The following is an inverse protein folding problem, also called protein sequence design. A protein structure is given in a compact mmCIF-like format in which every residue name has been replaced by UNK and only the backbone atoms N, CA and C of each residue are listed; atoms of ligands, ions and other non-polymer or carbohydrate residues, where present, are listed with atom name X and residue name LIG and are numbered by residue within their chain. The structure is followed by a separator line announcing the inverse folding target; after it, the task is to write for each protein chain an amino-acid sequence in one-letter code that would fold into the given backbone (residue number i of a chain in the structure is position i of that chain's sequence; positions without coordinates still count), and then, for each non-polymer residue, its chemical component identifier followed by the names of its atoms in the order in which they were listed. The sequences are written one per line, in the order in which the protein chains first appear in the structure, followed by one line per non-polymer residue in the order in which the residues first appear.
data_IF_329746470486
#
_entry.id   IF_329746470486
#
_cell.length_a   1.000
_cell.length_b   1.000
_cell.length_c   1.000
_cell.angle_alpha   90.00
_cell.angle_beta   90.00
_cell.angle_gamma   90.00
#
_symmetry.space_group_name_H-M   'P 1'
#
loop_
_entity.id
_entity.type
_entity.pdbx_description
1 polymer ?
#
# COMPACT_ATOMS: atom_id res chain seq x y z
N UNK A 1 39.96 3.09 -46.39
CA UNK A 1 39.00 3.67 -45.85
C UNK A 1 39.09 3.52 -44.39
N UNK A 2 39.20 4.86 -43.69
CA UNK A 2 38.82 5.41 -42.24
C UNK A 2 39.33 4.77 -41.45
N UNK A 3 40.35 4.30 -40.40
CA UNK A 3 40.30 3.81 -38.94
C UNK A 3 39.95 4.96 -38.12
N UNK A 4 38.60 5.75 -37.70
CA UNK A 4 38.51 6.85 -36.86
C UNK A 4 37.96 5.96 -35.38
N UNK A 5 39.09 6.29 -34.55
CA UNK A 5 38.47 6.29 -32.78
C UNK A 5 39.24 7.12 -32.29
N UNK A 6 38.37 8.14 -31.81
CA UNK A 6 38.98 9.23 -30.88
C UNK A 6 39.73 9.45 -29.52
N UNK A 7 40.29 10.21 -29.28
CA UNK A 7 41.20 10.07 -27.83
C UNK A 7 40.14 10.88 -26.88
N UNK A 8 39.97 9.88 -25.48
CA UNK A 8 39.26 10.04 -24.37
C UNK A 8 40.19 11.25 -23.37
N UNK A 9 39.88 11.99 -23.28
CA UNK A 9 40.63 13.59 -22.14
C UNK A 9 39.79 13.08 -20.83
N UNK A 10 41.01 13.30 -19.93
CA UNK A 10 40.34 13.00 -18.63
C UNK A 10 40.22 14.67 -17.82
N UNK A 11 39.04 14.74 -17.84
CA UNK A 11 38.52 16.24 -16.86
C UNK A 11 38.95 15.74 -15.61
N UNK A 12 39.54 16.77 -14.56
CA UNK A 12 39.45 16.64 -13.25
C UNK A 12 38.27 17.34 -12.87
N UNK A 13 37.42 16.78 -11.56
CA UNK A 13 36.07 17.26 -10.80
C UNK A 13 37.12 18.82 -9.90
N UNK A 14 36.59 19.69 -10.29
CA UNK A 14 36.66 21.18 -9.08
C UNK A 14 35.08 21.14 -8.53
N UNK A 15 35.40 20.88 -6.99
CA UNK A 15 34.12 21.03 -5.81
C UNK A 15 34.15 23.27 -6.26
N UNK A 16 32.64 22.78 -6.12
CA UNK A 16 32.44 24.30 -6.50
C UNK A 16 31.43 24.48 -4.73
N UNK A 17 32.08 24.68 -3.51
CA UNK A 17 31.09 25.52 -2.30
C UNK A 17 30.35 26.53 -2.50
N UNK A 18 28.97 26.45 -2.70
CA UNK A 18 28.16 27.61 -2.62
C UNK A 18 28.13 28.50 -1.05
N UNK A 19 29.01 29.57 -1.27
CA UNK A 19 28.82 30.71 -0.52
C UNK A 19 27.54 31.12 0.08
N UNK A 20 27.37 31.25 1.26
CA UNK A 20 26.44 32.43 2.06
C UNK A 20 26.22 34.14 1.45
N UNK A 21 25.24 34.83 0.84
CA UNK A 21 25.45 36.00 0.75
C UNK A 21 25.26 36.63 2.45
N UNK A 22 26.19 37.55 2.33
CA UNK A 22 26.67 38.21 3.66
C UNK A 22 25.88 39.46 3.45
N UNK A 23 25.24 39.80 4.71
CA UNK A 23 24.62 40.97 4.99
C UNK A 23 25.48 42.14 5.34
N UNK A 24 25.42 43.15 4.24
CA UNK A 24 25.93 44.56 4.21
C UNK A 24 25.30 45.27 5.56
N UNK A 25 26.51 45.80 5.94
CA UNK A 25 26.03 47.11 7.11
C UNK A 25 26.57 48.36 6.51
N UNK A 26 25.35 49.46 6.72
CA UNK A 26 26.27 51.07 7.16
C UNK A 26 25.25 51.62 6.90
N UNK A 27 25.02 52.98 7.81
CA UNK A 27 25.19 53.27 8.85
C UNK A 27 23.93 54.31 9.19
N UNK A 28 23.39 54.62 10.39
CA UNK A 28 22.06 54.90 11.06
C UNK A 28 22.30 56.95 10.68
N UNK A 29 21.23 57.19 10.17
CA UNK A 29 20.73 58.69 10.63
C UNK A 29 19.67 59.03 11.75
N UNK A 30 19.63 59.24 12.65
CA UNK A 30 18.09 59.54 13.94
C UNK A 30 17.26 60.50 13.25
N UNK A 31 16.67 60.75 14.07
CA UNK A 31 15.95 61.77 13.99
C UNK A 31 14.29 61.96 13.29
N UNK A 32 12.99 62.44 14.26
CA UNK A 32 12.20 62.98 14.15
C UNK A 32 11.33 62.81 13.10
N UNK A 33 9.98 62.84 13.42
CA UNK A 33 8.93 63.31 12.74
C UNK A 33 7.50 62.43 13.33
N UNK A 34 6.41 62.28 13.62
CA UNK A 34 5.19 61.78 13.90
C UNK A 34 4.56 62.32 12.86
N UNK A 35 4.02 61.43 12.03
CA UNK A 35 2.95 61.69 11.06
C UNK A 35 1.80 60.26 11.23
N UNK A 36 1.13 60.26 11.87
CA UNK A 36 -0.37 59.52 12.01
C UNK A 36 -0.33 58.60 10.73
N UNK A 37 -0.02 57.25 10.98
CA UNK A 37 -0.21 56.20 9.69
C UNK A 37 -1.67 55.22 10.66
N UNK A 38 -2.80 55.47 10.20
CA UNK A 38 -3.91 54.71 10.24
C UNK A 38 -3.84 53.07 9.78
N UNK A 39 -3.61 51.93 10.86
CA UNK A 39 -3.45 50.70 10.93
C UNK A 39 -4.64 50.48 9.56
N UNK A 40 -4.63 49.88 8.23
CA UNK A 40 -5.58 49.05 7.49
C UNK A 40 -6.07 47.69 8.38
N UNK A 41 -7.00 48.01 8.99
CA UNK A 41 -7.92 47.27 9.24
C UNK A 41 -8.41 46.24 7.98
N UNK A 42 -7.76 45.22 7.75
CA UNK A 42 -7.93 44.03 6.80
C UNK A 42 -7.36 42.86 6.26
N UNK A 43 -6.57 42.24 7.84
CA UNK A 43 -6.61 41.05 7.11
C UNK A 43 -7.87 40.23 7.11
N UNK A 44 -8.23 40.09 5.76
CA UNK A 44 -9.42 38.77 5.32
C UNK A 44 -8.66 37.30 5.66
N UNK A 45 -9.51 37.18 7.12
CA UNK A 45 -9.97 35.48 7.19
C UNK A 45 -10.39 35.17 6.44
N UNK A 46 -9.72 34.38 5.33
CA UNK A 46 -10.36 33.67 4.20
C UNK A 46 -11.04 32.82 5.40
N UNK A 47 -12.22 33.20 5.51
CA UNK A 47 -13.48 31.64 5.86
C UNK A 47 -13.54 31.37 4.75
N UNK A 48 -13.20 29.59 4.72
CA UNK A 48 -13.20 28.34 3.58
C UNK A 48 -14.91 29.07 2.97
N UNK A 49 -14.42 29.55 1.37
CA UNK A 49 -15.86 29.60 1.05
C UNK A 49 -16.63 28.71 1.32
N UNK A 50 -18.30 29.31 1.23
CA UNK A 50 -18.87 27.81 1.79
C UNK A 50 -19.19 26.57 0.72
N UNK A 51 -18.40 27.09 -0.44
CA UNK A 51 -18.39 25.66 -1.18
C UNK A 51 -17.49 25.15 -1.20
N UNK A 52 -16.14 25.60 -0.07
CA UNK A 52 -14.86 24.54 0.30
C UNK A 52 -15.32 23.88 1.43
N UNK A 53 -16.30 24.22 2.58
CA UNK A 53 -16.86 23.63 3.68
C UNK A 53 -18.19 22.70 3.38
N UNK A 54 -19.01 23.25 1.98
CA UNK A 54 -19.84 22.18 1.21
C UNK A 54 -19.02 20.92 0.59
N UNK A 55 -18.22 21.29 -0.36
CA UNK A 55 -17.28 20.07 -0.50
C UNK A 55 -16.99 19.17 0.64
N UNK A 56 -16.20 19.81 1.66
CA UNK A 56 -15.78 18.44 2.65
C UNK A 56 -16.76 18.44 3.27
N UNK A 57 -17.91 18.82 3.74
CA UNK A 57 -19.49 17.96 3.88
C UNK A 57 -19.69 16.89 3.08
N UNK A 58 -19.56 16.99 1.66
CA UNK A 58 -19.79 16.22 0.72
C UNK A 58 -19.18 15.06 0.68
N UNK A 59 -17.54 15.46 1.23
CA UNK A 59 -16.81 14.67 1.22
C UNK A 59 -17.03 13.58 2.33
N UNK A 60 -17.34 14.08 3.84
CA UNK A 60 -17.66 13.53 5.22
C UNK A 60 -18.80 12.98 4.70
N UNK A 61 -19.76 13.45 4.22
CA UNK A 61 -21.19 12.58 4.10
C UNK A 61 -21.07 11.50 3.15
N UNK A 62 -20.31 11.26 1.77
CA UNK A 62 -19.54 9.91 1.52
C UNK A 62 -18.84 8.92 1.74
N UNK A 63 -17.89 9.69 3.04
CA UNK A 63 -17.36 9.16 4.03
C UNK A 63 -18.24 8.41 4.79
N UNK A 64 -19.22 9.21 5.38
CA UNK A 64 -19.86 8.84 6.71
C UNK A 64 -21.10 7.43 6.05
N UNK A 65 -21.73 7.79 4.47
CA UNK A 65 -22.37 6.28 4.40
C UNK A 65 -21.24 5.40 3.56
N UNK A 66 -19.74 5.29 3.73
CA UNK A 66 -19.34 4.12 3.21
C UNK A 66 -18.93 3.82 4.38
N UNK A 67 -19.17 4.49 5.45
CA UNK A 67 -19.03 3.91 7.08
C UNK A 67 -20.04 3.37 7.63
N UNK A 68 -21.08 3.70 7.34
CA UNK A 68 -22.43 3.20 7.87
C UNK A 68 -23.54 1.69 7.09
N UNK A 69 -22.61 1.23 6.23
CA UNK A 69 -23.69 -0.07 5.38
C UNK A 69 -22.70 -0.89 5.91
N UNK A 70 -23.86 -1.92 6.13
CA UNK A 70 -22.97 -3.09 6.65
C UNK A 70 -22.41 -4.44 5.55
N UNK A 71 -21.08 -4.27 5.69
CA UNK A 71 -19.40 -4.01 6.04
C UNK A 71 -18.69 -3.96 4.84
N UNK A 72 -19.13 -3.82 3.72
CA UNK A 72 -18.81 -4.49 2.05
C UNK A 72 -19.49 -4.19 0.57
N UNK A 73 -20.94 -4.71 1.21
CA UNK A 73 -21.91 -4.37 0.00
C UNK A 73 -22.35 -3.14 -0.10
N UNK A 74 -21.88 -2.65 0.93
CA UNK A 74 -22.43 -0.98 0.57
C UNK A 74 -21.43 -0.57 0.24
N UNK A 75 -19.87 -0.97 1.01
CA UNK A 75 -18.86 -0.04 0.36
C UNK A 75 -18.26 0.03 -1.42
N UNK A 76 -19.04 -1.52 -1.88
CA UNK A 76 -18.63 -1.73 -2.99
C UNK A 76 -19.63 -1.29 -3.88
N UNK A 77 -20.81 -0.31 -3.72
CA UNK A 77 -21.66 0.34 -4.11
C UNK A 77 -21.29 1.84 -4.35
N UNK A 78 -20.57 2.08 -3.19
CA UNK A 78 -19.82 3.55 -3.28
C UNK A 78 -18.91 3.51 -4.17
N UNK A 79 -17.65 2.29 -4.42
CA UNK A 79 -16.91 2.43 -5.07
C UNK A 79 -17.52 2.25 -6.83
N UNK A 80 -18.18 1.98 -6.85
CA UNK A 80 -19.18 1.72 -8.68
C UNK A 80 -19.58 2.91 -8.77
N UNK A 81 -20.44 4.02 -7.71
CA UNK A 81 -20.88 5.01 -7.95
C UNK A 81 -19.54 6.10 -8.09
N UNK A 82 -18.66 5.91 -7.36
CA UNK A 82 -17.29 6.59 -7.54
C UNK A 82 -16.50 7.02 -9.17
N UNK A 83 -16.60 5.29 -9.70
CA UNK A 83 -16.30 5.22 -11.15
C UNK A 83 -17.65 5.46 -11.95
N UNK A 84 -18.68 5.57 -11.55
CA UNK A 84 -19.87 5.87 -12.76
C UNK A 84 -19.25 7.69 -12.86
N UNK A 85 -19.09 8.49 -11.46
CA UNK A 85 -18.49 10.16 -11.54
C UNK A 85 -16.57 10.44 -12.05
N UNK A 86 -16.66 9.15 -12.60
CA UNK A 86 -15.26 9.72 -13.44
C UNK A 86 -14.41 9.77 -11.97
N UNK A 87 -14.41 9.47 -10.94
CA UNK A 87 -13.77 9.87 -9.45
C UNK A 87 -11.91 9.07 -10.21
N UNK A 88 -11.17 9.42 -10.02
CA UNK A 88 -9.92 8.88 -10.21
C UNK A 88 -9.57 7.77 -9.25
N UNK A 89 -9.00 7.00 -9.16
CA UNK A 89 -8.60 6.03 -8.25
C UNK A 89 -7.41 6.17 -7.51
N UNK A 90 -7.08 6.34 -6.47
CA UNK A 90 -5.58 6.10 -5.94
C UNK A 90 -5.07 4.58 -6.07
N UNK A 91 -3.90 3.91 -5.64
CA UNK A 91 -3.48 3.27 -5.38
C UNK A 91 -3.93 2.55 -4.45
N UNK A 92 -4.32 3.30 -3.26
CA UNK A 92 -4.85 2.86 -1.88
C UNK A 92 -6.63 2.21 -2.53
N UNK A 93 -7.44 3.98 -3.59
CA UNK A 93 -8.32 2.86 -3.76
C UNK A 93 -8.61 1.65 -4.63
N UNK A 94 -7.36 1.16 -5.65
CA UNK A 94 -7.69 0.04 -5.55
C UNK A 94 -7.02 -0.92 -4.76
N UNK A 95 -6.37 -0.83 -3.84
CA UNK A 95 -6.26 -1.43 -3.12
C UNK A 95 -7.61 -1.89 -1.99
N UNK A 96 -8.70 -1.20 -2.00
CA UNK A 96 -9.89 -1.32 -0.72
C UNK A 96 -10.61 -1.86 -2.07
N UNK A 97 -11.10 -1.41 -3.31
CA UNK A 97 -11.64 -2.11 -3.96
C UNK A 97 -11.69 -3.73 -3.95
N UNK A 98 -10.28 -4.13 -4.59
CA UNK A 98 -10.02 -5.65 -4.62
C UNK A 98 -9.98 -6.19 -3.16
N UNK A 99 -10.04 -5.40 -2.28
CA UNK A 99 -10.08 -6.25 -1.14
C UNK A 99 -11.49 -6.48 -0.62
N UNK A 100 -12.43 -5.01 -0.97
CA UNK A 100 -14.22 -5.40 -1.07
C UNK A 100 -14.46 -6.58 -1.65
N UNK A 101 -13.96 -6.87 -2.73
CA UNK A 101 -14.29 -7.70 -3.46
C UNK A 101 -13.89 -8.86 -3.73
N UNK A 102 -12.55 -9.22 -2.66
CA UNK A 102 -12.53 -10.62 -2.50
C UNK A 102 -12.82 -11.01 -0.98
N UNK A 103 -13.38 -10.06 -0.29
CA UNK A 103 -14.10 -10.05 0.93
C UNK A 103 -15.40 -10.40 0.66
N UNK A 104 -16.33 -10.28 -0.60
CA UNK A 104 -17.44 -10.65 -1.26
C UNK A 104 -17.33 -11.70 -1.75
N UNK A 105 -16.62 -12.49 -2.30
CA UNK A 105 -16.52 -13.90 -3.01
C UNK A 105 -17.61 -14.00 -3.83
N UNK A 106 -18.07 -13.16 -4.52
CA UNK A 106 -19.28 -13.12 -5.59
C UNK A 106 -18.63 -13.56 -7.29
N UNK A 107 -19.25 -14.15 -8.17
CA UNK A 107 -18.78 -13.80 -9.54
C UNK A 107 -19.12 -12.34 -9.74
N UNK A 108 -20.17 -11.94 -9.20
CA UNK A 108 -20.14 -10.16 -9.22
C UNK A 108 -19.28 -9.39 -9.14
N UNK A 109 -18.83 -9.56 -7.44
CA UNK A 109 -17.64 -9.11 -7.02
C UNK A 109 -16.23 -9.50 -7.71
N UNK A 110 -16.11 -10.48 -8.60
CA UNK A 110 -14.86 -10.54 -9.32
C UNK A 110 -15.42 -10.58 -10.69
N UNK A 111 -16.45 -10.22 -11.29
CA UNK A 111 -16.56 -9.31 -12.41
C UNK A 111 -16.37 -8.20 -12.71
N UNK A 112 -16.54 -7.17 -11.52
CA UNK A 112 -16.11 -5.42 -11.01
C UNK A 112 -14.57 -5.68 -11.11
N UNK A 113 -14.26 -6.30 -9.84
CA UNK A 113 -12.95 -6.71 -9.69
C UNK A 113 -11.81 -6.63 -11.05
N UNK A 114 -11.83 -7.60 -12.01
CA UNK A 114 -11.58 -8.20 -13.65
C UNK A 114 -11.64 -6.66 -14.54
N UNK A 115 -13.35 -5.95 -14.62
CA UNK A 115 -13.02 -4.80 -15.19
C UNK A 115 -12.59 -3.73 -14.56
N UNK A 116 -12.56 -3.69 -13.37
CA UNK A 116 -11.31 -2.48 -12.66
C UNK A 116 -9.97 -2.56 -13.07
N UNK A 117 -9.52 -3.62 -13.02
CA UNK A 117 -8.11 -4.01 -13.63
C UNK A 117 -7.65 -3.72 -14.95
N UNK A 118 -8.94 -4.47 -15.71
CA UNK A 118 -8.57 -3.89 -17.01
C UNK A 118 -8.68 -2.81 -17.75
N UNK A 119 -9.27 -2.11 -16.83
CA UNK A 119 -9.58 -0.33 -17.39
C UNK A 119 -8.65 0.54 -16.32
N UNK A 120 -7.85 -0.06 -15.24
CA UNK A 120 -6.87 0.57 -14.34
C UNK A 120 -5.51 0.22 -15.65
N UNK A 121 -5.21 -0.87 -16.54
CA UNK A 121 -3.86 -1.49 -17.13
C UNK A 121 -4.00 -0.05 -18.57
N UNK A 122 -5.57 -0.10 -18.94
CA UNK A 122 -5.76 0.44 -20.51
C UNK A 122 -5.17 2.08 -19.90
N UNK A 123 -5.67 2.75 -19.08
CA UNK A 123 -5.69 3.98 -18.59
C UNK A 123 -3.25 4.19 -18.00
N UNK A 124 -2.97 2.87 -17.75
CA UNK A 124 -1.26 2.50 -17.68
C UNK A 124 -1.34 3.13 -16.03
N UNK A 125 -2.32 2.76 -15.59
CA UNK A 125 -2.14 2.66 -13.73
C UNK A 125 -1.79 1.44 -13.41
N UNK A 126 -0.53 2.01 -12.52
CA UNK A 126 0.31 0.87 -11.80
C UNK A 126 -0.30 0.50 -10.12
N UNK A 127 -1.20 -1.07 -10.60
CA UNK A 127 -1.48 -1.51 -9.46
C UNK A 127 -0.66 -2.01 -8.23
N UNK A 128 -0.81 -1.50 -6.93
CA UNK A 128 0.04 -2.52 -6.13
C UNK A 128 0.21 -3.32 -5.79
N UNK A 129 1.41 -3.97 -5.09
CA UNK A 129 1.40 -5.57 -4.85
C UNK A 129 0.35 -6.32 -4.27
N UNK A 130 -0.03 -5.28 -3.70
CA UNK A 130 -0.88 -5.89 -2.27
C UNK A 130 -2.55 -5.87 -2.90
N UNK A 131 -2.87 -4.97 -4.47
CA UNK A 131 -4.01 -4.98 -4.73
C UNK A 131 -3.86 -6.24 -6.14
N UNK A 132 -2.90 -6.69 -6.41
CA UNK A 132 -2.46 -7.83 -6.95
C UNK A 132 -2.72 -8.73 -6.61
N UNK A 133 -2.44 -8.89 -5.52
CA UNK A 133 -2.31 -10.23 -4.07
C UNK A 133 -4.19 -10.51 -3.99
N UNK A 134 -4.85 -9.30 -3.56
CA UNK A 134 -6.35 -9.81 -3.36
C UNK A 134 -7.22 -10.32 -4.92
N UNK A 135 -6.59 -9.15 -6.18
CA UNK A 135 -7.11 -10.28 -7.34
C UNK A 135 -6.55 -11.44 -7.84
N UNK A 136 -5.47 -11.76 -7.05
CA UNK A 136 -5.11 -13.22 -7.57
C UNK A 136 -5.71 -14.28 -6.15
N UNK A 137 -6.07 -13.73 -5.20
CA UNK A 137 -6.39 -14.60 -4.33
C UNK A 137 -8.26 -14.67 -4.94
N UNK A 138 -8.67 -13.66 -4.92
CA UNK A 138 -10.63 -13.49 -5.44
C UNK A 138 -10.18 -14.56 -6.95
N UNK A 139 -9.68 -14.55 -7.69
CA UNK A 139 -9.39 -15.15 -9.19
C UNK A 139 -8.86 -16.72 -8.33
N UNK A 140 -8.37 -17.37 -7.84
CA UNK A 140 -8.13 -18.48 -6.92
C UNK A 140 -9.54 -19.04 -6.81
N UNK A 141 -10.39 -18.41 -5.95
CA UNK A 141 -11.72 -18.50 -5.08
C UNK A 141 -12.39 -18.86 -5.80
N UNK A 142 -12.46 -18.30 -7.47
CA UNK A 142 -13.59 -18.13 -8.50
C UNK A 142 -12.81 -19.79 -9.16
N UNK A 143 -11.91 -20.12 -8.92
CA UNK A 143 -11.32 -20.96 -9.56
C UNK A 143 -11.14 -21.01 -11.52
N UNK A 144 -10.71 -19.80 -11.45
CA UNK A 144 -10.04 -19.22 -12.84
C UNK A 144 -8.70 -19.01 -12.24
N UNK A 145 -8.35 -19.86 -12.87
CA UNK A 145 -6.82 -19.89 -13.05
C UNK A 145 -5.94 -19.48 -13.48
N UNK A 146 -6.24 -19.77 -14.81
CA UNK A 146 -5.37 -18.50 -16.03
C UNK A 146 -5.37 -17.14 -16.17
N UNK A 147 -6.18 -16.86 -15.58
CA UNK A 147 -6.35 -15.46 -14.67
C UNK A 147 -5.66 -14.92 -14.00
N UNK A 148 -5.80 -15.86 -12.62
CA UNK A 148 -4.55 -15.80 -11.67
C UNK A 148 -3.36 -16.13 -11.59
N UNK A 149 -2.87 -16.98 -12.87
CA UNK A 149 -1.53 -16.81 -13.42
C UNK A 149 -1.07 -15.94 -13.97
N UNK A 150 -2.27 -15.21 -14.84
CA UNK A 150 -2.03 -14.24 -15.56
C UNK A 150 -1.58 -12.54 -14.74
N UNK A 151 -2.26 -12.55 -13.57
CA UNK A 151 -2.04 -11.46 -12.75
C UNK A 151 -0.89 -11.65 -12.02
N UNK A 152 -0.59 -12.62 -11.59
CA UNK A 152 0.52 -13.49 -10.87
C UNK A 152 1.91 -12.85 -10.94
N UNK A 153 1.35 -12.84 -12.67
CA UNK A 153 2.81 -12.75 -13.60
C UNK A 153 3.53 -11.28 -13.59
N UNK A 154 2.42 -10.19 -13.41
CA UNK A 154 2.47 -8.80 -13.91
C UNK A 154 2.71 -8.46 -12.25
N UNK A 155 3.00 -9.32 -11.22
CA UNK A 155 3.24 -8.80 -10.09
C UNK A 155 5.12 -8.69 -9.82
N UNK A 156 5.73 -7.00 -9.77
CA UNK A 156 6.99 -6.90 -9.61
C UNK A 156 7.49 -7.33 -8.26
N UNK A 157 8.47 -7.91 -8.13
CA UNK A 157 8.59 -8.63 -7.10
C UNK A 157 8.02 -8.90 -6.16
N UNK A 158 7.90 -10.96 -6.19
CA UNK A 158 6.97 -11.45 -5.53
C UNK A 158 7.19 -11.93 -4.32
N UNK A 159 8.47 -10.96 -3.72
CA UNK A 159 8.90 -12.17 -2.46
C UNK A 159 8.00 -11.30 -1.09
N UNK A 160 6.70 -11.09 -1.59
CA UNK A 160 5.96 -11.16 0.02
C UNK A 160 5.35 -12.05 0.85
N UNK A 161 5.03 -12.63 1.93
CA UNK A 161 4.53 -13.56 2.29
C UNK A 161 2.90 -13.50 2.11
N UNK A 162 1.91 -12.72 1.21
CA UNK A 162 1.44 -13.04 0.57
C UNK A 162 1.38 -13.41 -0.67
N UNK A 163 2.42 -13.20 -1.44
CA UNK A 163 2.90 -13.61 -2.78
C UNK A 163 3.37 -14.90 -2.91
N UNK A 164 4.02 -15.22 -1.75
CA UNK A 164 4.88 -16.44 -1.99
C UNK A 164 3.94 -17.80 -1.18
N UNK A 165 2.47 -17.32 -0.58
CA UNK A 165 1.73 -18.39 -0.33
C UNK A 165 0.68 -18.71 -1.38
N UNK A 166 -0.03 -17.20 -2.01
CA UNK A 166 -0.20 -17.56 -3.34
C UNK A 166 0.00 -18.04 -4.16
N UNK A 167 1.57 -18.19 -4.34
CA UNK A 167 2.35 -18.51 -5.69
C UNK A 167 2.18 -19.89 -5.51
N UNK A 168 2.57 -20.86 -4.20
CA UNK A 168 1.87 -22.10 -3.48
C UNK A 168 0.44 -22.52 -4.11
N UNK A 169 0.02 -21.84 -3.54
CA UNK A 169 -1.63 -22.31 -3.93
C UNK A 169 -2.14 -22.35 -6.03
N UNK A 170 -1.61 -21.32 -6.37
CA UNK A 170 -1.30 -21.68 -8.01
C UNK A 170 -0.55 -23.18 -8.40
N UNK A 171 0.57 -23.00 -8.02
CA UNK A 171 1.25 -24.47 -7.93
C UNK A 171 0.54 -25.45 -7.85
N UNK A 172 -0.79 -26.00 -7.02
CA UNK A 172 -1.34 -26.52 -6.58
C UNK A 172 -2.29 -26.83 -6.77
N UNK A 173 -3.25 -25.74 -7.73
CA UNK A 173 -4.27 -26.06 -8.41
C UNK A 173 -3.80 -26.22 -10.26
N UNK A 174 -2.31 -25.74 -10.69
CA UNK A 174 -1.78 -26.02 -11.79
C UNK A 174 -1.72 -27.36 -11.89
N UNK A 175 -1.66 -28.36 -10.89
CA UNK A 175 -0.87 -29.81 -10.42
C UNK A 175 0.25 -30.01 -11.21
N UNK A 176 0.99 -28.77 -10.74
CA UNK A 176 2.78 -28.91 -10.96
C UNK A 176 3.34 -29.14 -9.74
N UNK A 177 3.29 -30.54 -9.27
CA UNK A 177 3.54 -31.21 -8.02
C UNK A 177 5.06 -31.09 -7.86
N UNK A 178 5.88 -31.49 -8.89
CA UNK A 178 7.26 -31.44 -9.07
C UNK A 178 7.99 -30.01 -8.88
N UNK A 179 7.45 -28.98 -9.50
CA UNK A 179 7.24 -27.73 -9.14
C UNK A 179 7.58 -27.03 -7.84
N UNK A 180 6.41 -27.52 -7.68
CA UNK A 180 5.86 -27.23 -6.22
C UNK A 180 6.95 -27.64 -5.17
N UNK A 181 7.33 -28.74 -4.69
CA UNK A 181 8.29 -29.66 -4.19
C UNK A 181 9.29 -28.56 -4.26
N UNK A 182 9.68 -28.39 -5.56
CA UNK A 182 11.57 -28.02 -5.87
C UNK A 182 11.44 -26.28 -5.42
N UNK A 183 10.24 -25.55 -5.33
CA UNK A 183 9.64 -23.93 -4.89
C UNK A 183 10.24 -24.01 -2.89
N UNK A 184 9.40 -25.35 -2.71
CA UNK A 184 9.53 -25.48 -1.02
C UNK A 184 10.93 -25.70 -0.70
N UNK A 185 11.32 -26.88 -1.42
CA UNK A 185 12.80 -26.88 -0.85
C UNK A 185 13.83 -26.26 -1.56
N UNK A 186 13.88 -25.14 -2.35
CA UNK A 186 14.41 -23.89 -2.38
C UNK A 186 14.64 -23.01 -1.41
N UNK A 187 13.12 -22.98 -0.73
CA UNK A 187 13.09 -22.07 0.43
C UNK A 187 13.02 -22.26 1.39
N UNK A 188 13.30 -23.65 1.46
CA UNK A 188 14.03 -24.55 3.32
C UNK A 188 15.18 -24.45 3.11
N UNK A 189 15.86 -24.27 2.26
CA UNK A 189 17.94 -24.83 1.39
C UNK A 189 18.07 -23.22 1.71
N UNK A 190 17.38 -22.50 1.08
CA UNK A 190 18.30 -21.11 1.06
C UNK A 190 18.85 -19.88 1.96
N UNK A 191 17.72 -20.53 3.43
CA UNK A 191 17.87 -19.71 4.58
C UNK A 191 19.40 -19.53 5.45
N UNK A 192 20.72 -19.63 4.50
CA UNK A 192 21.76 -19.87 5.32
C UNK A 192 22.45 -18.42 5.93
N UNK A 193 22.01 -16.95 5.35
CA UNK A 193 22.21 -15.86 5.75
C UNK A 193 21.04 -15.05 6.90
N UNK A 194 21.72 -14.08 7.68
CA UNK A 194 20.45 -13.78 8.82
C UNK A 194 19.98 -12.53 8.44
N UNK A 195 20.60 -11.86 7.43
CA UNK A 195 19.85 -10.90 6.93
C UNK A 195 19.16 -10.69 5.83
N UNK A 196 18.78 -12.05 4.94
CA UNK A 196 17.52 -12.19 4.16
C UNK A 196 15.93 -12.54 4.75
N UNK A 197 15.48 -11.55 4.18
CA UNK A 197 13.90 -12.14 5.04
C UNK A 197 14.09 -13.38 4.30
N UNK A 198 13.46 -14.60 5.14
CA UNK A 198 12.46 -15.85 5.26
C UNK A 198 11.56 -15.93 4.66
N UNK A 199 11.45 -16.80 3.84
CA UNK A 199 9.99 -17.24 2.90
C UNK A 199 9.01 -17.75 4.39
N UNK A 200 7.76 -17.13 4.56
CA UNK A 200 6.76 -17.56 5.60
C UNK A 200 6.02 -18.28 5.04
N UNK A 201 5.18 -19.21 5.55
CA UNK A 201 4.34 -20.23 5.00
C UNK A 201 3.15 -20.57 5.55
N UNK A 202 1.74 -20.21 5.29
CA UNK A 202 0.78 -19.95 6.60
C UNK A 202 0.54 -21.57 6.26
N UNK A 203 -0.07 -22.12 7.61
CA UNK A 203 -0.05 -23.55 8.16
C UNK A 203 -1.04 -24.30 7.35
N UNK A 204 -2.23 -23.41 7.28
CA UNK A 204 -3.32 -23.74 6.48
C UNK A 204 -3.15 -23.99 4.64
N UNK A 205 -2.16 -23.20 4.28
CA UNK A 205 -1.90 -23.88 2.83
C UNK A 205 -0.88 -24.92 2.70
N UNK A 206 0.42 -25.38 3.73
CA UNK A 206 0.98 -26.01 3.72
C UNK A 206 0.07 -27.18 3.96
N UNK A 207 -0.96 -27.23 4.68
CA UNK A 207 -1.90 -28.32 4.63
C UNK A 207 -3.02 -29.01 3.72
N UNK A 208 -2.95 -27.36 2.66
CA UNK A 208 -3.41 -28.21 1.14
C UNK A 208 -2.53 -28.65 0.38
N UNK A 209 -0.91 -28.46 0.57
CA UNK A 209 -0.10 -29.48 -0.12
C UNK A 209 -0.18 -30.40 0.11
N UNK A 210 -0.21 -30.75 1.29
CA UNK A 210 0.00 -32.22 2.03
C UNK A 210 -1.07 -33.02 1.33
N UNK A 211 -2.73 -32.71 1.51
CA UNK A 211 -3.81 -32.98 0.88
C UNK A 211 -3.52 -32.99 -0.57
N UNK A 212 -2.68 -32.33 -1.16
CA UNK A 212 -2.66 -32.71 -2.89
C UNK A 212 -1.66 -33.83 -3.24
N UNK A 213 -0.56 -34.29 -2.38
CA UNK A 213 0.22 -35.07 -2.52
C UNK A 213 0.33 -36.23 -1.91
N UNK A 214 -1.19 -36.29 -1.04
CA UNK A 214 -1.70 -37.55 -0.77
C UNK A 214 -1.53 -38.81 -1.25
N UNK A 215 -1.50 -39.08 -2.53
CA UNK A 215 -1.81 -40.06 -3.72
C UNK A 215 -0.40 -40.57 -4.33
N UNK A 216 0.27 -39.65 -4.05
CA UNK A 216 1.73 -40.41 -4.70
C UNK A 216 2.71 -39.85 -3.16
N UNK A 217 3.41 -41.67 -2.87
CA UNK A 217 3.80 -41.49 -1.04
C UNK A 217 5.40 -41.02 -1.84
N UNK A 218 6.31 -40.81 -2.60
CA UNK A 218 7.47 -40.54 -2.91
C UNK A 218 7.24 -39.18 -2.52
N UNK A 219 6.65 -38.15 -2.94
CA UNK A 219 6.21 -36.79 -3.07
C UNK A 219 5.69 -36.83 -0.92
N UNK A 220 5.04 -37.22 -0.57
CA UNK A 220 4.47 -37.11 0.59
C UNK A 220 6.04 -37.15 1.52
N UNK A 221 6.76 -38.35 1.35
CA UNK A 221 8.49 -38.25 2.03
C UNK A 221 8.53 -37.27 1.92
N UNK A 222 8.93 -36.75 0.84
CA UNK A 222 9.61 -35.79 0.64
C UNK A 222 9.31 -34.10 1.22
N UNK A 223 7.84 -34.04 0.88
CA UNK A 223 7.13 -33.09 1.96
C UNK A 223 7.13 -32.81 3.04
N UNK A 224 6.95 -34.46 4.00
CA UNK A 224 7.20 -34.36 5.26
C UNK A 224 8.77 -33.41 5.93
N UNK A 225 9.69 -33.98 5.28
CA UNK A 225 11.10 -33.68 5.01
C UNK A 225 10.99 -32.36 4.95
N UNK A 226 10.44 -31.83 4.33
CA UNK A 226 10.62 -30.14 3.92
C UNK A 226 9.50 -29.44 4.89
N UNK A 227 9.29 -30.15 5.29
CA UNK A 227 7.68 -29.26 6.40
C UNK A 227 8.63 -29.41 7.27
N UNK A 228 9.31 -30.29 8.18
CA UNK A 228 10.21 -30.60 9.13
C UNK A 228 11.08 -29.56 9.31
N UNK A 229 11.90 -28.88 8.24
CA UNK A 229 12.62 -28.20 8.22
C UNK A 229 12.09 -27.05 8.50
N UNK A 230 11.30 -26.34 7.65
CA UNK A 230 10.49 -24.92 7.34
C UNK A 230 9.91 -24.78 9.18
N UNK A 231 9.53 -25.93 9.61
CA UNK A 231 9.00 -25.95 11.35
C UNK A 231 9.72 -25.61 11.67
N UNK A 232 11.54 -26.40 11.98
CA UNK A 232 12.36 -25.66 12.82
C UNK A 232 13.01 -24.80 12.48
N UNK A 233 12.84 -24.15 11.34
CA UNK A 233 13.53 -22.59 11.06
C UNK A 233 12.62 -21.63 11.49
N UNK A 234 11.09 -22.34 11.69
CA UNK A 234 10.24 -20.56 12.55
C UNK A 234 9.69 -20.35 11.21
N UNK A 235 9.84 -20.90 9.69
CA UNK A 235 9.02 -20.19 9.10
C UNK A 235 7.51 -20.33 8.20
N UNK A 236 7.52 -21.17 9.07
CA UNK A 236 5.39 -21.61 9.55
C UNK A 236 4.61 -20.90 10.17
N UNK A 237 3.62 -20.36 9.68
CA UNK A 237 2.80 -19.66 10.61
C UNK A 237 1.45 -19.77 11.05
N UNK A 238 1.12 -19.58 11.77
CA UNK A 238 -0.34 -19.89 12.27
C UNK A 238 -1.80 -18.88 11.81
N UNK A 239 -1.32 -17.76 10.83
CA UNK A 239 -2.07 -17.03 10.43
C UNK A 239 -2.49 -17.99 9.07
N UNK A 240 -4.03 -17.48 9.14
CA UNK A 240 -4.93 -18.01 7.80
C UNK A 240 -3.99 -17.27 6.77
N UNK A 241 -4.44 -17.82 5.41
CA UNK A 241 -3.91 -16.97 4.11
C UNK A 241 -5.25 -15.50 4.19
N UNK A 242 -6.20 -15.98 4.37
CA UNK A 242 -6.55 -14.51 4.65
C UNK A 242 -6.50 -13.61 5.50
N UNK A 243 -6.13 -13.51 6.86
CA UNK A 243 -5.32 -12.91 7.52
C UNK A 243 -3.59 -12.81 7.22
N UNK A 244 -3.34 -13.17 6.32
CA UNK A 244 -1.84 -12.76 6.05
C UNK A 244 -1.87 -11.52 4.94
N UNK A 245 -2.94 -11.73 3.85
CA UNK A 245 -3.65 -10.87 3.40
C UNK A 245 -4.60 -9.58 3.50
N UNK A 246 -4.99 -10.07 4.73
CA UNK A 246 -5.74 -8.39 5.19
C UNK A 246 -4.73 -8.23 6.56
N UNK A 247 -3.64 -8.61 6.45
CA UNK A 247 -3.09 -7.84 7.37
C UNK A 247 -2.99 -6.31 7.41
N UNK A 248 -2.97 -5.09 8.48
CA UNK A 248 -2.74 -4.19 8.24
C UNK A 248 -1.74 -3.62 9.24
N UNK A 249 -0.63 -3.18 8.95
CA UNK A 249 0.72 -2.81 9.76
C UNK A 249 0.15 -2.05 10.37
N UNK A 250 0.27 -2.37 12.20
CA UNK A 250 -0.24 -1.69 13.11
C UNK A 250 0.63 -0.53 13.25
N UNK A 251 0.38 0.89 13.14
CA UNK A 251 1.33 2.19 12.86
C UNK A 251 1.69 1.33 14.83
N UNK A 252 3.16 1.64 14.72
CA UNK A 252 4.12 2.21 16.16
C UNK A 252 3.59 3.35 16.65
N UNK A 253 2.98 3.84 16.93
CA UNK A 253 2.39 5.10 17.74
C UNK A 253 1.40 5.68 16.33
N UNK A 254 0.35 5.60 16.77
CA UNK A 254 -0.86 6.57 16.55
C UNK A 254 0.10 8.14 16.50
N UNK A 255 0.25 8.82 15.49
CA UNK A 255 1.15 10.72 15.51
C UNK A 255 -0.55 11.45 16.31
N UNK A 256 -1.58 10.57 16.53
CA UNK A 256 -2.93 11.13 17.42
C UNK A 256 -2.46 11.57 18.81
N UNK A 257 -1.52 10.94 18.98
CA UNK A 257 -0.86 11.11 20.33
C UNK A 257 -0.12 12.65 20.70
N UNK A 258 0.43 12.57 19.09
CA UNK A 258 1.20 14.35 19.14
C UNK A 258 -0.14 15.34 18.84
N UNK A 259 -0.55 15.10 18.46
CA UNK A 259 -2.03 15.98 18.27
C UNK A 259 -2.87 16.70 19.17
N UNK A 260 -3.20 15.66 20.10
CA UNK A 260 -3.98 15.66 21.13
C UNK A 260 -2.65 16.44 22.25
N UNK A 261 -1.24 16.71 21.85
CA UNK A 261 -0.57 17.35 22.84
C UNK A 261 -0.59 19.04 22.71
N UNK A 262 -0.72 19.22 21.61
CA UNK A 262 -1.47 20.83 20.72
C UNK A 262 -2.29 21.68 21.31
N UNK A 263 -3.52 21.61 21.83
CA UNK A 263 -4.48 21.55 22.50
C UNK A 263 -4.47 23.52 23.73
N UNK A 264 -2.83 23.68 23.95
CA UNK A 264 -2.57 24.92 24.69
C UNK A 264 -1.65 25.70 23.58
N UNK A 265 -2.01 27.07 23.43
CA UNK A 265 -1.17 27.79 23.01
C UNK A 265 -0.18 27.67 23.57
N UNK A 266 1.44 28.14 23.16
CA UNK A 266 2.48 28.23 23.77
C UNK A 266 2.73 29.70 24.28
N UNK A 267 1.76 30.39 23.73
CA UNK A 267 2.21 31.93 23.32
C UNK A 267 1.02 32.53 24.79
N UNK A 268 0.07 31.69 24.57
CA UNK A 268 -1.06 32.57 25.72
C UNK A 268 -1.22 31.23 26.53
N UNK A 269 -0.60 30.10 26.86
CA UNK A 269 -1.28 29.53 27.49
C UNK A 269 -2.49 28.53 28.07
N UNK A 270 -3.17 29.25 27.23
CA UNK A 270 -4.74 28.66 26.81
C UNK A 270 -5.55 27.81 26.18
N UNK A 271 -6.51 27.11 26.46
CA UNK A 271 -7.06 25.86 25.76
C UNK A 271 -7.52 26.96 24.47
N UNK A 272 -7.23 26.12 23.21
CA UNK A 272 -7.80 26.87 21.75
C UNK A 272 -9.47 26.71 21.98
N UNK A 273 -10.26 26.73 23.05
CA UNK A 273 -12.11 25.90 22.57
C UNK A 273 -12.51 27.34 23.77
N UNK A 274 -11.75 28.09 24.13
CA UNK A 274 -12.43 29.03 25.37
C UNK A 274 -13.02 30.46 24.30
N UNK A 275 -12.63 30.15 22.84
CA UNK A 275 -13.01 31.73 22.52
C UNK A 275 -14.39 31.70 21.54
N UNK A 276 -14.68 30.66 21.30
CA UNK A 276 -16.49 30.19 20.58
C UNK A 276 -17.29 30.77 21.31
N UNK A 277 -17.74 30.92 22.63
CA UNK A 277 -18.89 30.98 23.78
C UNK A 277 -18.47 32.44 23.93
N UNK A 278 -18.19 33.62 23.71
CA UNK A 278 -18.33 34.88 24.47
C UNK A 278 -19.09 35.62 23.11
N UNK A 279 -20.27 35.56 23.38
CA UNK A 279 -21.39 36.78 22.64
C UNK A 279 -21.08 37.86 23.58
#
# INVERSE_FOLDING_TARGET
IVRDGMAAALRPSSRVLRQAPQISMYPGVGGSGSVSCRCPLGAKRYLLTDNVVKLKEFQQKKVAVACSLPGTKGALEVLIEMKNQDVKFTKDTYVLAFAICYKLNSPESFKICTTLREEALLKGEILSRRASCFAVALALNQNELAKAVSIFSQIMNPESIACTNLNVIIHIQSNALENLIETLTNAAEGNLSKFVKRHMFSEEVLAKVREKVKDVPALVAKFDEIYGKLHVSGQVTNYSLDAVLCYTPRDKKSHTLLLNKRMVSRRTFRPLNQSLLAE
#
